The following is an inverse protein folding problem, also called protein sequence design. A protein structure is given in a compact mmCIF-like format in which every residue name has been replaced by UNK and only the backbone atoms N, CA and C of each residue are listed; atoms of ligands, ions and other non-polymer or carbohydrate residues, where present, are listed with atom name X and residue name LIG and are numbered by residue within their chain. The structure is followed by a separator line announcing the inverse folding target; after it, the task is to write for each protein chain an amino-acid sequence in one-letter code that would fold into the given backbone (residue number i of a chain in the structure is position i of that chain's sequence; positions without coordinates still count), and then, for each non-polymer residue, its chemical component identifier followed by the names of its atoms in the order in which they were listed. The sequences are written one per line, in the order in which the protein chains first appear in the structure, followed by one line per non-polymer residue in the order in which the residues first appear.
data_IF_491725992834
#
_entry.id   IF_491725992834
#
_cell.length_a   1.000
_cell.length_b   1.000
_cell.length_c   1.000
_cell.angle_alpha   90.00
_cell.angle_beta   90.00
_cell.angle_gamma   90.00
#
_symmetry.space_group_name_H-M   'P 1'
#
loop_
_entity.id
_entity.type
_entity.pdbx_description
1 polymer ?
#
# COMPACT_ATOMS: atom_id res chain seq x y z
N UNK A 1 -2.51 -26.20 -8.08
CA UNK A 1 -2.13 -25.21 -7.69
C UNK A 1 -0.87 -24.75 -8.64
N UNK A 2 -1.04 -23.64 -9.55
CA UNK A 2 0.09 -23.41 -10.42
C UNK A 2 0.76 -22.63 -9.18
N UNK A 3 2.58 -22.41 -9.85
CA UNK A 3 3.11 -22.02 -8.92
C UNK A 3 3.34 -20.05 -9.64
N UNK A 4 3.59 -19.67 -8.95
CA UNK A 4 3.97 -18.04 -9.46
C UNK A 4 5.51 -17.99 -9.12
N UNK A 5 6.35 -18.28 -10.39
CA UNK A 5 7.80 -18.19 -9.98
C UNK A 5 8.38 -16.96 -9.28
N UNK A 6 7.97 -15.90 -9.75
CA UNK A 6 8.47 -14.52 -8.82
C UNK A 6 8.50 -14.46 -7.55
N UNK A 7 6.69 -15.13 -7.28
CA UNK A 7 6.92 -15.12 -5.49
C UNK A 7 7.48 -16.38 -4.55
N UNK A 8 8.09 -16.99 -5.36
CA UNK A 8 8.62 -18.45 -4.66
C UNK A 8 10.32 -18.37 -4.71
N UNK A 9 10.43 -17.05 -5.70
CA UNK A 9 12.09 -16.91 -5.48
C UNK A 9 11.84 -15.54 -4.87
N UNK A 10 11.05 -14.93 -4.23
CA UNK A 10 10.70 -13.52 -3.88
C UNK A 10 10.84 -12.07 -4.13
N UNK A 11 10.30 -11.27 -3.88
CA UNK A 11 10.40 -10.08 -4.58
C UNK A 11 12.09 -9.27 -4.26
N UNK A 12 12.68 -8.98 -5.47
CA UNK A 12 13.77 -8.38 -5.19
C UNK A 12 13.61 -6.79 -4.90
N UNK A 13 14.28 -6.28 -4.34
CA UNK A 13 14.47 -5.04 -3.40
C UNK A 13 14.34 -3.76 -5.05
N UNK A 14 13.21 -3.11 -4.35
CA UNK A 14 12.62 -2.30 -5.60
C UNK A 14 13.23 -0.66 -5.54
N UNK A 15 14.19 0.05 -6.57
CA UNK A 15 15.12 0.91 -6.90
C UNK A 15 14.20 2.34 -5.52
N UNK A 16 15.78 2.84 -5.43
CA UNK A 16 15.44 4.16 -4.58
C UNK A 16 16.48 5.30 -5.50
N UNK A 17 15.58 6.08 -5.91
CA UNK A 17 16.17 7.05 -6.60
C UNK A 17 15.98 8.44 -6.12
N UNK A 18 16.71 9.60 -6.68
CA UNK A 18 17.19 10.98 -6.39
C UNK A 18 16.02 11.41 -7.35
N UNK A 19 15.36 12.27 -6.93
CA UNK A 19 14.19 12.97 -7.66
C UNK A 19 14.94 14.14 -8.38
N UNK A 20 14.59 14.45 -9.62
CA UNK A 20 15.70 15.78 -10.14
C UNK A 20 14.62 17.03 -10.54
N UNK A 21 13.43 16.69 -9.47
CA UNK A 21 12.16 18.08 -9.10
C UNK A 21 13.18 19.26 -7.97
N UNK A 22 13.22 20.02 -8.41
CA UNK A 22 13.58 20.88 -7.08
C UNK A 22 12.83 21.64 -6.39
N UNK A 23 12.23 20.60 -5.51
CA UNK A 23 10.80 21.01 -4.45
C UNK A 23 11.79 21.95 -3.36
N UNK A 24 12.12 22.85 -3.47
CA UNK A 24 12.54 23.82 -2.41
C UNK A 24 14.70 23.17 -1.96
N UNK A 25 14.88 23.49 -0.37
CA UNK A 25 16.09 22.99 -0.11
C UNK A 25 16.03 21.59 0.41
N UNK A 26 15.32 20.93 0.13
CA UNK A 26 15.58 19.19 0.52
C UNK A 26 15.57 18.35 -0.69
N UNK A 27 16.62 17.40 -0.27
CA UNK A 27 16.97 16.20 -1.04
C UNK A 27 15.12 15.33 -1.42
N UNK A 28 14.77 14.92 -2.12
CA UNK A 28 13.76 14.21 -2.36
C UNK A 28 14.01 12.76 -3.18
N UNK A 29 13.79 11.74 -2.48
CA UNK A 29 13.72 10.40 -2.71
C UNK A 29 12.72 9.28 -3.14
N UNK A 30 12.59 8.60 -4.18
CA UNK A 30 11.33 8.06 -4.14
C UNK A 30 11.56 6.77 -4.41
N UNK A 31 10.78 5.46 -3.74
CA UNK A 31 11.28 3.97 -3.63
C UNK A 31 10.45 3.74 -4.46
N UNK A 32 10.32 3.13 -5.50
CA UNK A 32 9.68 2.71 -7.06
C UNK A 32 9.37 0.88 -6.42
N UNK A 33 8.12 0.94 -5.65
CA UNK A 33 7.53 -0.37 -5.35
C UNK A 33 6.11 -0.39 -6.97
N UNK A 34 6.22 0.70 -8.00
CA UNK A 34 5.64 0.23 -9.03
C UNK A 34 6.16 -0.70 -10.02
N UNK A 35 7.75 -0.26 -9.87
CA UNK A 35 8.56 -1.45 -10.56
C UNK A 35 8.47 -2.69 -10.49
N UNK A 36 7.44 -3.10 -9.60
CA UNK A 36 7.55 -4.26 -9.04
C UNK A 36 6.66 -5.50 -10.24
N UNK A 37 7.62 -6.38 -10.82
CA UNK A 37 7.07 -6.83 -11.99
C UNK A 37 6.29 -8.10 -11.97
N UNK A 38 5.26 -7.77 -11.15
CA UNK A 38 3.84 -8.33 -11.24
C UNK A 38 2.79 -7.52 -11.36
N UNK A 39 1.64 -7.50 -12.65
CA UNK A 39 0.10 -6.55 -12.33
C UNK A 39 0.79 -5.69 -11.88
N UNK A 40 1.58 -4.51 -12.98
CA UNK A 40 1.52 -3.08 -13.06
C UNK A 40 2.27 -2.91 -11.23
N UNK A 41 2.82 -3.66 -10.78
CA UNK A 41 3.65 -3.62 -9.18
C UNK A 41 2.72 -3.05 -8.27
N UNK A 42 3.55 -2.00 -7.72
CA UNK A 42 2.81 -1.41 -6.26
C UNK A 42 3.08 -2.69 -5.05
N UNK A 43 2.50 -1.40 -3.89
CA UNK A 43 2.94 -2.37 -2.77
C UNK A 43 1.76 -3.34 -1.92
N UNK A 44 1.22 -3.56 -3.25
CA UNK A 44 0.27 -4.86 -3.12
C UNK A 44 0.55 -5.95 -3.83
N UNK A 45 1.13 -5.87 -4.68
CA UNK A 45 2.31 -7.04 -5.13
C UNK A 45 3.21 -7.42 -3.99
N UNK A 46 3.43 -7.05 -3.11
CA UNK A 46 4.82 -7.46 -1.49
C UNK A 46 3.71 -7.92 -0.83
N UNK A 47 2.31 -7.52 -0.60
CA UNK A 47 1.64 -8.08 0.24
C UNK A 47 0.74 -9.33 -0.33
N UNK A 48 0.63 -9.33 -1.83
CA UNK A 48 -0.28 -10.69 -2.72
C UNK A 48 1.13 -11.51 -1.85
N UNK A 49 2.53 -11.70 -2.71
CA UNK A 49 3.32 -12.96 -2.18
C UNK A 49 3.23 -13.31 -1.39
N UNK A 50 3.18 -12.58 -0.01
CA UNK A 50 2.88 -13.23 1.54
C UNK A 50 1.59 -14.18 1.57
N UNK A 51 0.46 -13.09 0.96
CA UNK A 51 -0.94 -14.38 1.38
C UNK A 51 -0.78 -15.31 0.42
N UNK A 52 0.16 -15.45 -1.00
CA UNK A 52 0.81 -16.65 -1.69
C UNK A 52 0.88 -17.53 -0.88
N UNK A 53 2.01 -17.39 -0.36
CA UNK A 53 2.58 -18.81 0.75
C UNK A 53 1.76 -19.36 1.68
N UNK A 54 0.78 -18.35 1.91
CA UNK A 54 -0.42 -19.11 2.91
C UNK A 54 -1.50 -19.54 2.54
N UNK A 55 -2.13 -19.34 1.10
CA UNK A 55 -2.48 -19.92 0.20
C UNK A 55 -2.18 -21.26 -0.36
N UNK A 56 -0.78 -21.41 -0.58
CA UNK A 56 -0.75 -22.64 -0.80
C UNK A 56 -0.34 -23.60 0.17
N UNK A 57 0.12 -23.12 1.47
CA UNK A 57 0.61 -24.10 2.52
C UNK A 57 -1.47 -24.55 2.68
N UNK A 58 -2.31 -23.72 2.85
CA UNK A 58 -3.40 -24.41 3.18
C UNK A 58 -4.80 -25.35 2.26
N UNK A 59 -4.10 -25.67 0.99
CA UNK A 59 -4.47 -25.64 -0.34
C UNK A 59 -6.46 -25.51 -0.35
N UNK A 60 -5.63 -23.92 -0.53
CA UNK A 60 -7.22 -23.17 -1.12
C UNK A 60 -7.58 -23.50 -2.59
N UNK A 61 -8.72 -23.48 -2.76
CA UNK A 61 -9.10 -23.33 -3.65
C UNK A 61 -10.15 -22.35 -4.73
N UNK A 62 -10.63 -21.49 -3.38
CA UNK A 62 -11.53 -20.02 -3.44
C UNK A 62 -10.59 -18.87 -3.05
N UNK A 63 -10.34 -18.31 -3.51
CA UNK A 63 -10.03 -16.82 -2.38
C UNK A 63 -11.13 -15.70 -2.96
N UNK A 64 -11.62 -14.94 -1.77
CA UNK A 64 -12.31 -14.06 -1.53
C UNK A 64 -11.98 -12.42 -1.23
N UNK A 65 -11.77 -11.57 -1.33
CA UNK A 65 -11.61 -10.42 -0.97
C UNK A 65 -12.14 -9.03 -1.03
N UNK A 66 -12.37 -8.42 -1.06
CA UNK A 66 -13.03 -6.60 -0.84
C UNK A 66 -12.25 -5.58 -1.13
N UNK A 67 -12.85 -4.60 -2.36
CA UNK A 67 -12.54 -3.38 -2.52
C UNK A 67 -13.23 -2.82 -3.44
N UNK A 68 -13.48 -1.44 -3.81
CA UNK A 68 -13.61 -1.02 -4.73
C UNK A 68 -13.41 -1.08 -6.34
N UNK A 69 -14.01 -0.76 -7.32
CA UNK A 69 -13.90 -0.64 -8.38
C UNK A 69 -12.31 -0.36 -9.20
N UNK A 70 -12.05 0.60 -8.20
CA UNK A 70 -10.27 1.22 -8.61
C UNK A 70 -9.33 0.95 -8.01
N UNK A 71 -9.57 -0.56 -7.01
CA UNK A 71 -8.97 -1.05 -6.21
C UNK A 71 -7.88 -1.96 -6.79
N UNK A 72 -6.49 -1.41 -6.80
CA UNK A 72 -5.13 -1.71 -6.98
C UNK A 72 -5.02 -3.07 -5.99
N UNK A 73 -5.61 -3.07 -4.67
CA UNK A 73 -5.14 -4.96 -4.60
C UNK A 73 -6.14 -5.85 -4.81
N UNK A 74 -7.41 -5.34 -5.23
CA UNK A 74 -8.63 -6.44 -6.04
C UNK A 74 -7.74 -6.99 -7.14
N UNK A 75 -7.28 -5.88 -8.19
CA UNK A 75 -6.47 -6.37 -9.22
C UNK A 75 -5.45 -7.52 -9.44
N UNK A 76 -4.47 -7.19 -8.00
CA UNK A 76 -3.43 -8.13 -8.09
C UNK A 76 -3.86 -9.16 -7.59
N UNK A 77 -5.12 -8.74 -6.38
CA UNK A 77 -5.46 -10.79 -5.75
C UNK A 77 -5.89 -11.25 -7.42
N UNK A 78 -6.97 -10.43 -7.91
CA UNK A 78 -7.52 -11.31 -9.04
C UNK A 78 -6.37 -12.22 -10.02
N UNK A 79 -5.56 -11.36 -10.28
CA UNK A 79 -3.90 -11.62 -11.40
C UNK A 79 -3.66 -12.72 -10.52
N UNK A 80 -3.01 -12.53 -8.98
CA UNK A 80 -2.41 -13.85 -8.40
C UNK A 80 -3.30 -15.00 -8.62
N UNK A 81 -4.31 -15.20 -8.29
CA UNK A 81 -5.03 -16.21 -7.94
C UNK A 81 -5.38 -16.85 -9.75
N UNK A 82 -6.00 -16.02 -10.43
CA UNK A 82 -5.68 -16.63 -12.11
C UNK A 82 -4.58 -17.47 -12.52
N UNK A 83 -3.45 -16.47 -12.02
CA UNK A 83 -2.02 -17.10 -12.19
C UNK A 83 -2.03 -18.77 -11.61
N UNK A 84 -2.57 -18.66 -10.52
CA UNK A 84 -2.43 -20.00 -9.88
C UNK A 84 -3.75 -21.40 -10.30
N UNK A 85 -4.17 -20.66 -10.93
CA UNK A 85 -5.72 -21.45 -11.77
C UNK A 85 -6.58 -21.84 -10.09
N UNK A 86 -7.22 -20.86 -9.83
CA UNK A 86 -8.19 -20.99 -8.52
C UNK A 86 -9.32 -19.90 -8.88
N UNK A 87 -10.36 -20.24 -8.15
CA UNK A 87 -11.22 -19.14 -8.18
C UNK A 87 -11.23 -17.84 -7.46
N UNK A 88 -11.34 -17.02 -7.81
CA UNK A 88 -11.85 -15.29 -7.26
C UNK A 88 -12.95 -14.90 -7.31
N UNK A 89 -13.34 -14.27 -6.31
CA UNK A 89 -13.81 -14.07 -5.52
C UNK A 89 -14.01 -12.22 -5.32
N UNK A 90 -14.87 -11.33 -5.49
CA UNK A 90 -14.67 -10.34 -4.81
C UNK A 90 -15.49 -9.56 -4.55
N UNK A 91 -16.31 -9.04 -3.31
CA UNK A 91 -16.93 -8.70 -3.24
C UNK A 91 -16.81 -6.78 -3.03
N UNK A 92 -17.57 -5.72 -3.88
CA UNK A 92 -17.28 -4.22 -4.07
C UNK A 92 -18.63 -3.73 -3.82
N UNK A 93 -17.95 -2.49 -3.10
CA UNK A 93 -19.50 -1.62 -2.93
C UNK A 93 -20.17 -1.34 -3.89
N UNK A 94 -21.86 -0.87 -4.09
CA UNK A 94 -21.97 0.08 -5.21
C UNK A 94 -21.47 1.05 -5.55
N UNK A 95 -21.24 2.27 -4.34
CA UNK A 95 -20.42 3.37 -4.76
C UNK A 95 -20.30 3.90 -5.51
N UNK A 96 -19.51 3.31 -6.88
CA UNK A 96 -18.97 3.72 -7.85
C UNK A 96 -19.02 2.78 -9.10
N UNK A 97 -19.88 2.79 -10.21
CA UNK A 97 -20.04 2.30 -11.01
C UNK A 97 -19.68 2.80 -12.66
N UNK A 98 -18.25 3.56 -12.11
CA UNK A 98 -17.47 3.90 -13.25
C UNK A 98 -16.53 2.82 -13.93
N UNK A 99 -16.02 2.26 -15.06
CA UNK A 99 -15.63 1.16 -15.47
C UNK A 99 -14.16 1.61 -15.85
N UNK A 100 -13.13 1.58 -14.80
CA UNK A 100 -11.69 2.04 -14.57
C UNK A 100 -10.90 0.72 -15.19
N UNK A 101 -9.95 1.36 -15.21
CA UNK A 101 -9.11 0.61 -15.83
C UNK A 101 -8.81 -1.24 -14.88
N UNK A 102 -8.46 -0.88 -13.77
CA UNK A 102 -8.53 -2.15 -12.66
C UNK A 102 -9.81 -2.76 -13.21
N UNK A 103 -10.80 -2.30 -13.14
CA UNK A 103 -11.91 -2.81 -13.09
C UNK A 103 -12.34 -3.84 -14.49
N UNK A 104 -11.61 -3.31 -15.73
CA UNK A 104 -11.46 -4.04 -17.00
C UNK A 104 -10.10 -5.27 -16.79
N UNK A 105 -9.18 -4.86 -15.82
CA UNK A 105 -8.13 -6.14 -15.31
C UNK A 105 -8.74 -7.18 -14.37
N UNK A 106 -9.72 -6.83 -13.61
CA UNK A 106 -10.69 -7.61 -13.03
C UNK A 106 -11.33 -8.55 -13.33
N UNK A 107 -11.74 -8.06 -14.47
CA UNK A 107 -12.75 -9.10 -15.46
C UNK A 107 -12.01 -10.11 -16.25
N UNK A 108 -10.93 -9.33 -16.95
CA UNK A 108 -10.04 -10.33 -18.13
C UNK A 108 -9.32 -11.09 -16.72
N UNK A 109 -8.79 -10.95 -15.96
CA UNK A 109 -8.19 -12.12 -14.70
C UNK A 109 -9.57 -13.29 -14.27
N UNK A 110 -10.77 -12.77 -14.92
CA UNK A 110 -11.55 -13.76 -14.78
C UNK A 110 -11.96 -14.21 -13.49
N UNK A 111 -11.95 -12.95 -12.28
CA UNK A 111 -12.75 -12.87 -11.13
C UNK A 111 -14.17 -12.59 -11.39
N UNK A 112 -15.12 -13.37 -10.16
CA UNK A 112 -16.10 -12.61 -9.71
C UNK A 112 -16.61 -11.80 -9.21
N UNK A 113 -17.44 -10.82 -9.28
CA UNK A 113 -17.39 -9.30 -8.61
C UNK A 113 -18.95 -9.41 -8.24
N UNK A 114 -19.17 -9.41 -7.09
CA UNK A 114 -20.35 -9.21 -6.38
C UNK A 114 -20.23 -8.29 -5.79
N UNK A 115 -21.36 -6.70 -6.11
CA UNK A 115 -21.82 -5.52 -5.74
C UNK A 115 -22.85 -5.49 -4.40
N UNK A 116 -23.15 -4.90 -4.09
CA UNK A 116 -23.62 -4.77 -2.14
C UNK A 116 -23.87 -3.19 -1.86
N UNK A 117 -24.66 -2.99 -0.71
CA UNK A 117 -24.47 -1.52 -0.17
C UNK A 117 -23.65 -1.92 0.75
N UNK A 118 -22.69 -0.76 1.19
CA UNK A 118 -21.77 -0.67 2.04
C UNK A 118 -21.93 -1.43 3.28
N UNK A 119 -23.22 -1.14 3.71
CA UNK A 119 -23.34 -1.41 4.88
C UNK A 119 -23.44 -2.99 5.18
N UNK A 120 -23.65 -4.07 3.86
CA UNK A 120 -24.22 -4.84 3.98
C UNK A 120 -22.78 -5.97 3.88
N UNK A 121 -21.75 -5.51 3.29
CA UNK A 121 -20.51 -5.95 3.05
C UNK A 121 -20.19 -6.71 3.83
N UNK A 122 -20.03 -6.54 5.22
CA UNK A 122 -19.62 -8.16 6.37
C UNK A 122 -20.32 -8.86 6.13
N UNK A 123 -21.55 -8.85 6.22
CA UNK A 123 -22.52 -9.97 6.18
C UNK A 123 -22.75 -10.82 4.83
N UNK A 124 -21.97 -9.91 3.46
CA UNK A 124 -22.24 -10.51 1.92
C UNK A 124 -20.77 -11.15 2.43
N UNK A 125 -20.06 -10.95 3.23
CA UNK A 125 -18.73 -11.89 3.24
C UNK A 125 -18.96 -13.09 3.49
N UNK A 126 -19.69 -13.06 4.72
CA UNK A 126 -19.68 -14.10 5.87
C UNK A 126 -20.67 -15.26 5.04
N UNK A 127 -21.83 -14.74 4.31
CA UNK A 127 -22.68 -15.53 3.74
C UNK A 127 -21.73 -16.51 2.64
N UNK A 128 -21.29 -15.64 1.54
CA UNK A 128 -20.28 -16.58 0.74
C UNK A 128 -19.39 -16.96 1.11
N UNK A 129 -18.23 -16.82 2.46
CA UNK A 129 -17.43 -17.44 2.69
C UNK A 129 -18.61 -18.74 3.13
N UNK A 130 -19.22 -19.10 3.67
CA UNK A 130 -20.52 -20.03 4.55
C UNK A 130 -20.56 -20.54 3.16
N UNK A 131 -21.32 -20.44 2.50
CA UNK A 131 -21.61 -20.91 0.93
C UNK A 131 -20.43 -22.05 0.11
N UNK A 132 -19.76 -20.80 0.25
CA UNK A 132 -18.22 -21.85 -0.41
C UNK A 132 -18.00 -23.32 -0.03
N UNK A 133 -17.98 -23.30 1.83
CA UNK A 133 -17.62 -24.31 2.74
C UNK A 133 -18.68 -25.07 2.24
N UNK A 134 -20.39 -25.07 2.36
CA UNK A 134 -21.05 -25.52 2.02
C UNK A 134 -20.92 -26.52 0.86
N UNK A 135 -20.67 -25.73 -0.26
CA UNK A 135 -20.17 -26.42 -1.37
C UNK A 135 -18.99 -27.67 -1.53
N UNK A 136 -18.33 -27.50 -0.67
CA UNK A 136 -16.97 -28.46 -0.59
C UNK A 136 -15.90 -27.90 -0.94
N UNK A 137 -15.87 -26.26 -0.68
CA UNK A 137 -14.56 -25.65 -0.99
C UNK A 137 -13.82 -25.11 0.36
N UNK A 138 -12.80 -25.05 -0.07
CA UNK A 138 -11.80 -24.19 0.82
C UNK A 138 -11.70 -23.00 0.82
N UNK A 139 -12.09 -21.84 1.08
CA UNK A 139 -11.99 -20.43 1.28
C UNK A 139 -11.04 -19.71 1.79
N UNK A 140 -10.10 -18.89 0.91
CA UNK A 140 -9.26 -18.40 2.01
C UNK A 140 -10.20 -16.16 1.81
N UNK A 141 -9.98 -16.08 2.59
CA UNK A 141 -10.50 -14.47 2.80
C UNK A 141 -9.08 -13.55 2.94
N UNK A 142 -8.74 -12.84 2.16
CA UNK A 142 -7.96 -11.98 2.09
C UNK A 142 -8.59 -10.02 2.66
N UNK A 143 -8.71 -9.72 3.76
CA UNK A 143 -9.00 -8.28 3.86
C UNK A 143 -8.78 -7.14 2.79
N UNK A 144 -9.51 -6.52 2.59
CA UNK A 144 -9.54 -5.38 1.60
C UNK A 144 -8.09 -5.05 2.02
N UNK A 145 -7.67 -4.10 1.13
CA UNK A 145 -6.04 -3.82 0.85
C UNK A 145 -4.74 -4.34 1.72
N UNK A 146 -5.20 -5.82 1.05
CA UNK A 146 -4.28 -6.67 2.06
C UNK A 146 -3.59 -6.68 3.23
N UNK A 147 -4.94 -6.44 4.41
CA UNK A 147 -5.06 -5.93 6.01
C UNK A 147 -4.82 -7.07 6.58
N UNK A 148 -3.68 -7.41 7.57
CA UNK A 148 -3.60 -8.79 8.55
C UNK A 148 -2.17 -8.91 8.12
N UNK A 149 -1.28 -9.69 8.89
CA UNK A 149 0.06 -9.78 9.33
C UNK A 149 0.79 -10.04 8.57
N UNK A 150 0.15 -11.19 7.44
CA UNK A 150 0.99 -11.21 6.20
C UNK A 150 1.37 -9.87 5.57
N UNK A 151 0.19 -8.95 5.08
CA UNK A 151 0.17 -7.35 4.33
C UNK A 151 1.48 -6.79 5.50
N UNK A 152 1.28 -6.71 6.68
CA UNK A 152 2.16 -5.96 7.48
C UNK A 152 3.65 -6.62 7.22
N UNK A 153 4.18 -8.04 7.44
CA UNK A 153 4.90 -8.79 6.80
C UNK A 153 5.78 -8.24 5.81
N UNK A 154 5.35 -8.08 4.74
CA UNK A 154 5.48 -7.52 3.33
C UNK A 154 6.03 -6.16 3.39
N UNK A 155 5.66 -5.08 4.13
CA UNK A 155 5.91 -3.72 4.11
C UNK A 155 6.90 -3.59 5.20
N UNK A 156 7.39 -4.16 6.67
CA UNK A 156 8.62 -4.33 7.55
C UNK A 156 9.70 -5.44 6.28
N UNK A 157 9.83 -6.01 5.35
CA UNK A 157 11.00 -6.43 3.94
C UNK A 157 10.80 -4.64 3.54
N UNK A 158 9.50 -3.87 3.44
CA UNK A 158 9.77 -2.16 2.37
C UNK A 158 11.23 -2.04 3.18
N UNK A 159 10.82 -1.75 4.49
CA UNK A 159 11.43 -1.09 5.30
C UNK A 159 13.15 -1.16 5.58
N UNK A 160 13.38 -2.80 5.59
CA UNK A 160 14.83 -3.55 5.56
C UNK A 160 15.05 -3.23 4.12
N UNK A 161 14.61 -3.16 3.40
CA UNK A 161 14.90 -2.99 1.96
C UNK A 161 15.64 -1.09 2.05
N UNK A 162 14.95 -0.25 2.49
CA UNK A 162 15.16 1.32 3.19
C UNK A 162 16.25 1.01 3.92
N UNK A 163 16.29 0.33 4.83
CA UNK A 163 18.11 0.62 6.22
C UNK A 163 18.75 -0.26 4.97
N UNK A 164 18.91 -1.08 4.59
CA UNK A 164 19.97 -1.79 3.63
C UNK A 164 20.35 -0.63 2.51
N UNK A 165 19.58 -0.07 1.63
CA UNK A 165 20.09 1.19 1.13
C UNK A 165 20.95 2.48 1.82
N UNK A 166 20.29 2.47 3.11
CA UNK A 166 20.48 3.69 3.62
C UNK A 166 22.16 3.49 4.25
N UNK A 167 22.55 1.87 4.67
CA UNK A 167 23.91 1.71 4.58
C UNK A 167 24.70 1.60 3.89
N UNK A 168 24.57 1.24 2.64
CA UNK A 168 24.89 1.25 1.34
C UNK A 168 25.23 2.11 0.59
N UNK A 169 24.27 3.41 0.63
CA UNK A 169 24.45 4.61 0.21
C UNK A 169 25.12 5.51 0.78
N UNK A 170 25.37 4.90 2.20
CA UNK A 170 25.82 6.21 2.88
C UNK A 170 25.21 7.30 3.45
N UNK A 171 23.79 7.31 3.41
CA UNK A 171 23.02 9.01 3.61
C UNK A 171 22.17 7.95 4.62
N UNK A 172 21.19 8.91 5.36
CA UNK A 172 19.87 8.31 6.20
C UNK A 172 18.94 9.65 5.71
N UNK A 173 17.69 9.02 6.15
CA UNK A 173 16.40 9.58 5.65
C UNK A 173 16.00 10.40 6.91
N UNK A 174 15.81 11.36 6.85
CA UNK A 174 14.77 12.11 8.01
C UNK A 174 13.42 11.97 8.46
N UNK A 175 12.90 11.78 6.77
CA UNK A 175 11.29 11.48 6.49
C UNK A 175 11.16 10.31 5.65
N UNK A 176 10.22 9.66 5.39
CA UNK A 176 9.20 8.33 4.85
C UNK A 176 7.78 9.20 4.86
N UNK A 177 7.53 9.05 3.40
CA UNK A 177 5.86 9.48 3.49
C UNK A 177 5.29 8.66 2.55
N UNK A 178 4.22 8.18 2.60
CA UNK A 178 3.31 6.93 1.62
C UNK A 178 1.99 7.36 1.51
N UNK A 179 1.31 6.93 0.67
CA UNK A 179 -0.14 6.80 0.89
C UNK A 179 -0.78 5.93 1.92
N UNK A 180 -1.65 6.73 2.86
CA UNK A 180 -2.23 5.03 3.99
C UNK A 180 -3.66 5.55 3.89
N UNK A 181 -4.12 4.35 3.41
CA UNK A 181 -5.33 4.22 3.36
C UNK A 181 -5.97 2.98 4.20
N UNK A 182 -6.03 1.56 4.21
CA UNK A 182 -6.46 0.58 5.25
C UNK A 182 -5.14 0.82 6.54
N UNK A 183 -4.42 1.17 6.06
CA UNK A 183 -3.31 1.56 7.49
C UNK A 183 -1.99 0.44 7.75
N UNK A 184 -2.00 -0.64 7.18
CA UNK A 184 -0.84 -2.00 6.98
C UNK A 184 0.00 -1.76 5.99
N UNK A 185 -0.18 -0.82 5.44
CA UNK A 185 1.59 -0.59 4.73
C UNK A 185 2.52 0.33 5.82
N UNK A 186 1.78 1.73 6.39
CA UNK A 186 2.18 2.19 7.17
C UNK A 186 2.69 1.46 8.93
N UNK A 187 1.62 0.73 9.57
CA UNK A 187 2.29 -0.40 10.36
C UNK A 187 3.14 -1.53 9.90
N UNK A 188 3.22 -1.86 8.78
CA UNK A 188 5.04 -2.49 8.46
C UNK A 188 6.04 -1.85 8.22
N UNK A 189 5.98 -0.40 7.87
CA UNK A 189 7.25 0.23 7.89
C UNK A 189 7.55 0.83 9.54
N UNK A 190 6.47 0.92 10.44
CA UNK A 190 6.54 1.49 11.42
C UNK A 190 7.00 0.49 12.42
N UNK A 191 6.73 -1.06 12.16
CA UNK A 191 6.71 -1.84 12.83
C UNK A 191 8.48 -2.55 12.79
N UNK A 192 9.02 -2.01 11.22
CA UNK A 192 10.06 -2.30 10.87
C UNK A 192 11.50 -2.15 11.31
N UNK A 193 10.72 -0.13 11.07
CA UNK A 193 11.91 0.71 12.29
C UNK A 193 11.84 0.50 13.54
N UNK A 194 10.80 0.24 14.78
CA UNK A 194 10.67 -0.16 15.61
C UNK A 194 11.96 -1.51 15.99
N UNK A 195 11.73 -2.53 15.53
CA UNK A 195 12.51 -3.55 14.99
C UNK A 195 14.28 -3.24 15.05
N UNK A 196 14.17 -2.84 14.18
CA UNK A 196 15.47 -2.35 13.37
C UNK A 196 16.31 -1.48 14.52
N UNK A 197 15.59 -0.40 15.18
CA UNK A 197 16.17 0.28 16.51
C UNK A 197 16.15 -0.45 17.92
N UNK A 198 15.33 -1.73 17.89
CA UNK A 198 15.79 -2.32 19.16
C UNK A 198 17.00 -3.03 18.62
N UNK A 199 17.32 -3.93 18.00
CA UNK A 199 18.57 -4.29 17.22
C UNK A 199 19.37 -3.19 17.36
N UNK A 200 19.56 -2.23 17.33
CA UNK A 200 20.78 -1.18 17.51
C UNK A 200 20.97 -1.02 18.91
N UNK A 201 19.59 -0.89 19.44
CA UNK A 201 20.08 -0.69 20.88
C UNK A 201 20.92 -1.58 21.46
N UNK A 202 20.42 -2.81 21.20
CA UNK A 202 21.10 -4.38 21.61
C UNK A 202 22.99 -4.11 21.58
N UNK A 203 23.06 -3.72 20.29
CA UNK A 203 24.49 -3.38 19.98
C UNK A 203 24.69 -2.20 20.62
N UNK A 204 24.01 -1.51 21.43
CA UNK A 204 24.71 -0.14 21.94
C UNK A 204 25.08 1.46 20.53
N UNK A 205 24.27 1.07 19.99
CA UNK A 205 24.07 1.60 19.13
C UNK A 205 22.91 2.90 18.91
N UNK A 206 22.61 4.09 18.37
CA UNK A 206 21.42 5.32 19.12
C UNK A 206 20.11 4.64 17.57
N UNK A 207 19.12 5.12 18.61
CA UNK A 207 18.01 4.82 17.13
C UNK A 207 17.82 5.64 16.65
N UNK A 208 17.13 5.54 15.34
CA UNK A 208 17.07 6.63 14.04
C UNK A 208 16.04 7.61 14.26
N UNK A 209 16.19 8.80 14.05
CA UNK A 209 15.52 9.97 14.18
C UNK A 209 14.51 10.03 13.05
N UNK A 210 14.70 8.92 12.42
CA UNK A 210 13.29 8.89 11.22
C UNK A 210 11.96 8.66 11.74
N UNK A 211 11.08 9.63 10.88
CA UNK A 211 9.86 9.80 11.03
C UNK A 211 9.21 9.31 9.81
N UNK A 212 7.99 8.40 10.23
CA UNK A 212 7.61 7.70 8.77
C UNK A 212 5.91 8.34 9.14
N UNK A 213 5.85 8.96 8.05
CA UNK A 213 4.40 9.72 8.42
C UNK A 213 3.33 9.20 6.98
N UNK A 214 2.34 8.83 7.85
CA UNK A 214 1.16 8.03 6.93
C UNK A 214 0.05 9.28 5.82
N UNK A 215 0.10 9.42 4.69
CA UNK A 215 -0.60 10.49 3.93
C UNK A 215 -2.17 10.19 4.03
N UNK A 216 -2.99 9.94 4.84
CA UNK A 216 -4.38 9.56 4.87
C UNK A 216 -4.68 10.18 2.93
N UNK A 217 -5.61 8.99 1.93
CA UNK A 217 -6.26 8.97 1.13
C UNK A 217 -7.49 9.07 1.44
N UNK A 218 -7.63 9.12 2.80
CA UNK A 218 -10.05 9.01 2.72
C UNK A 218 -9.94 9.17 4.52
N UNK A 219 -9.44 8.04 4.95
CA UNK A 219 -9.69 8.37 6.55
C UNK A 219 -9.08 9.55 6.94
N UNK A 220 -10.45 9.61 8.54
CA UNK A 220 -9.98 10.74 9.30
C UNK A 220 -8.71 10.27 10.33
N UNK A 221 -7.78 11.12 10.48
CA UNK A 221 -6.96 11.01 11.48
C UNK A 221 -7.30 10.20 12.95
N UNK A 222 -8.06 10.40 14.13
CA UNK A 222 -8.08 9.24 15.18
C UNK A 222 -8.32 7.86 14.43
N UNK A 223 -9.61 7.32 13.43
CA UNK A 223 -9.54 6.32 12.91
C UNK A 223 -8.44 5.86 12.03
N UNK A 224 -7.40 6.47 11.28
CA UNK A 224 -6.40 6.17 10.68
C UNK A 224 -5.57 5.81 11.70
N UNK A 225 -4.67 6.28 12.92
CA UNK A 225 -4.24 5.86 13.49
C UNK A 225 -4.27 4.86 14.47
N UNK A 226 -6.33 4.65 14.58
CA UNK A 226 -6.54 3.66 15.61
C UNK A 226 -5.80 2.52 14.81
N UNK A 227 -6.25 1.95 13.40
CA UNK A 227 -6.21 1.24 12.45
C UNK A 227 -4.43 0.62 12.56
N UNK A 228 -3.69 1.19 11.97
CA UNK A 228 -2.43 1.58 12.07
C UNK A 228 -1.90 0.93 13.75
N UNK A 229 -2.53 1.27 14.64
CA UNK A 229 -1.62 0.51 16.08
C UNK A 229 -1.88 -0.19 16.32
N UNK A 230 -3.31 -0.72 15.70
CA UNK A 230 -4.24 -2.45 16.31
C UNK A 230 -3.44 -3.30 15.57
N UNK A 231 -2.63 -2.91 13.99
CA UNK A 231 -2.00 -3.24 13.05
C UNK A 231 -0.42 -3.38 13.53
N UNK A 232 -0.25 -2.66 14.10
CA UNK A 232 1.12 -2.49 14.80
C UNK A 232 1.22 -3.66 16.00
N UNK A 233 0.27 -3.57 16.83
CA UNK A 233 0.17 -4.56 17.71
C UNK A 233 0.13 -5.91 17.70
N UNK A 234 -0.98 -6.40 16.28
CA UNK A 234 -1.32 -7.36 16.29
C UNK A 234 0.23 -8.17 15.34
N UNK A 235 1.04 -7.62 14.76
CA UNK A 235 2.46 -7.61 14.18
C UNK A 235 3.43 -8.21 15.08
N UNK A 236 3.37 -7.12 16.18
CA UNK A 236 4.50 -7.11 17.00
C UNK A 236 4.03 -8.30 18.25
N UNK A 237 2.58 -8.20 18.78
CA UNK A 237 2.30 -9.09 19.82
C UNK A 237 3.20 -8.97 21.03
N UNK A 238 3.50 -9.67 21.82
CA UNK A 238 4.68 -9.35 23.34
C UNK A 238 5.28 -8.57 23.17
N UNK A 239 5.63 -7.97 22.19
CA UNK A 239 6.81 -7.13 21.83
C UNK A 239 6.30 -5.40 21.92
N UNK A 240 5.10 -5.58 21.75
CA UNK A 240 3.95 -4.10 21.33
C UNK A 240 4.73 -3.19 22.76
N UNK A 241 4.32 -3.82 23.72
CA UNK A 241 4.64 -2.56 25.08
C UNK A 241 5.59 -2.24 25.24
N UNK A 242 7.06 -3.15 25.03
CA UNK A 242 8.06 -2.66 24.76
C UNK A 242 8.32 -1.68 24.02
N UNK A 243 8.33 -1.79 22.48
CA UNK A 243 9.03 -1.27 21.17
C UNK A 243 8.20 0.09 21.31
N UNK A 244 7.18 0.14 21.41
CA UNK A 244 5.93 1.13 20.35
C UNK A 244 5.87 2.33 21.83
N UNK A 245 5.84 3.13 21.20
CA UNK A 245 5.65 4.60 21.49
C UNK A 245 4.44 5.54 20.80
N UNK A 246 3.47 6.63 21.16
CA UNK A 246 2.44 7.08 20.10
C UNK A 246 3.05 7.69 19.69
N UNK A 247 4.45 8.72 19.99
CA UNK A 247 4.50 9.57 18.94
C UNK A 247 5.52 8.65 18.04
N UNK A 248 5.79 7.30 17.56
CA UNK A 248 5.89 6.70 16.38
C UNK A 248 5.04 6.74 15.29
N UNK A 249 3.69 6.96 15.81
CA UNK A 249 2.88 6.57 14.48
C UNK A 249 2.50 8.53 14.26
N UNK A 250 3.02 8.71 12.64
CA UNK A 250 2.29 10.35 12.55
C UNK A 250 1.89 9.96 11.32
N UNK A 251 0.32 10.43 11.40
CA UNK A 251 -0.88 10.25 10.70
C UNK A 251 -1.58 11.45 10.16
N UNK A 252 -1.54 11.86 8.55
CA UNK A 252 -2.15 13.36 8.78
C UNK A 252 -3.77 13.13 7.84
N UNK A 253 -4.92 13.74 7.95
CA UNK A 253 -5.25 13.69 7.01
C UNK A 253 -5.73 14.99 6.74
N UNK A 254 -4.72 16.22 6.48
CA UNK A 254 -5.03 17.41 6.20
C UNK A 254 -4.65 17.35 4.50
N UNK A 255 -4.58 16.37 3.94
CA UNK A 255 -4.23 16.43 2.62
C UNK A 255 -5.38 15.43 1.65
N UNK A 256 -6.36 14.70 2.72
CA UNK A 256 -7.57 13.76 2.01
C UNK A 256 -8.35 14.27 0.74
N UNK A 257 -8.39 15.14 0.57
CA UNK A 257 -8.96 16.46 -0.40
C UNK A 257 -10.60 15.28 -0.53
N UNK A 258 -11.18 15.55 0.57
CA UNK A 258 -12.18 15.44 0.96
C UNK A 258 -12.91 13.46 0.30
N UNK A 259 -12.32 12.62 0.47
CA UNK A 259 -12.02 11.09 0.79
C UNK A 259 -11.41 10.24 -0.64
N UNK A 260 -11.65 9.64 -0.56
CA UNK A 260 -11.34 8.52 -1.39
C UNK A 260 -11.62 8.58 -2.97
N UNK A 261 -10.61 8.33 -3.82
CA UNK A 261 -11.42 8.85 -4.92
C UNK A 261 -11.09 10.11 -5.59
N UNK A 262 -11.70 11.04 -4.77
CA UNK A 262 -11.37 13.04 -4.69
C UNK A 262 -9.51 13.37 -4.87
N UNK A 263 -9.70 14.13 -5.81
CA UNK A 263 -8.43 15.40 -5.92
C UNK A 263 -9.02 16.44 -6.17
N UNK A 264 -7.84 17.39 -6.15
CA UNK A 264 -8.03 19.18 -6.39
C UNK A 264 -6.83 19.22 -7.83
N UNK A 265 -7.85 20.63 -8.56
CA UNK A 265 -6.42 20.52 -9.62
C UNK A 265 -5.29 20.55 -9.44
N UNK A 266 -4.74 21.50 -7.56
CA UNK A 266 -3.27 20.96 -7.28
C UNK A 266 -2.63 19.60 -7.32
N UNK A 267 -3.14 18.96 -7.09
CA UNK A 267 -3.42 17.46 -6.95
C UNK A 267 -2.57 16.88 -8.50
N UNK A 268 -3.65 17.24 -9.59
CA UNK A 268 -3.57 17.11 -10.99
C UNK A 268 -2.06 17.76 -11.07
N UNK A 269 -1.68 19.00 -11.28
CA UNK A 269 -0.77 19.67 -11.60
C UNK A 269 0.78 19.01 -11.00
N UNK A 270 0.63 18.35 -9.94
CA UNK A 270 1.52 18.02 -8.91
C UNK A 270 2.25 15.99 -10.18
N UNK A 271 0.85 15.97 -10.17
CA UNK A 271 0.93 14.51 -11.04
C UNK A 271 1.80 14.52 -12.79
N UNK A 272 1.33 16.03 -12.99
CA UNK A 272 1.85 16.52 -14.22
C UNK A 272 3.47 16.73 -14.12
N UNK A 273 3.95 17.74 -13.32
CA UNK A 273 4.77 17.98 -12.77
C UNK A 273 5.96 17.12 -12.37
N UNK A 274 5.85 15.84 -11.85
CA UNK A 274 6.33 14.64 -11.94
C UNK A 274 6.80 13.77 -12.71
N UNK A 275 5.56 13.88 -14.28
CA UNK A 275 5.55 13.28 -14.95
C UNK A 275 6.86 14.04 -15.77
N UNK A 276 6.27 15.20 -15.81
CA UNK A 276 7.41 15.73 -16.87
C UNK A 276 8.72 15.79 -16.51
N UNK A 277 9.29 15.95 -14.78
CA UNK A 277 10.87 16.26 -14.49
C UNK A 277 11.11 14.71 -14.49
N UNK A 278 10.55 13.83 -13.82
CA UNK A 278 11.19 12.41 -13.60
C UNK A 278 10.99 11.54 -14.53
N UNK A 279 9.86 11.23 -15.38
CA UNK A 279 9.31 10.31 -15.60
C UNK A 279 8.21 9.16 -15.03
N UNK A 280 7.62 9.79 -14.04
CA UNK A 280 6.80 8.67 -12.89
C UNK A 280 5.69 9.03 -12.67
N UNK A 281 5.12 8.11 -13.57
CA UNK A 281 3.02 8.35 -13.40
C UNK A 281 2.88 7.88 -11.92
N UNK A 282 1.60 8.99 -11.54
CA UNK A 282 1.15 8.80 -10.21
C UNK A 282 -0.34 9.11 -10.45
N UNK A 283 -0.98 8.34 -9.34
CA UNK A 283 -2.47 8.27 -9.61
C UNK A 283 -2.93 9.38 -8.80
N UNK A 284 -3.93 9.62 -9.00
CA UNK A 284 -4.92 10.50 -8.32
C UNK A 284 -5.69 10.17 -6.78
N UNK A 285 -5.96 8.91 -6.70
CA UNK A 285 -6.73 8.27 -5.55
C UNK A 285 -5.46 8.17 -4.58
N UNK A 286 -4.01 7.93 -4.64
CA UNK A 286 -3.23 7.58 -3.92
C UNK A 286 -2.06 8.22 -3.81
N UNK A 287 -1.15 8.28 -5.04
CA UNK A 287 0.62 8.53 -5.09
C UNK A 287 0.67 9.90 -5.22
N UNK A 288 -0.29 10.16 -6.04
CA UNK A 288 -0.51 11.65 -6.18
C UNK A 288 -1.14 12.60 -5.00
N UNK A 289 -2.13 12.29 -4.69
CA UNK A 289 -2.53 12.70 -3.25
C UNK A 289 -1.25 12.72 -2.11
N UNK A 290 -0.70 12.06 -2.13
CA UNK A 290 0.17 11.62 -0.85
C UNK A 290 1.30 12.42 -1.14
N UNK A 291 2.05 12.42 -2.58
CA UNK A 291 2.71 12.85 -2.47
C UNK A 291 2.68 14.55 -2.76
N UNK A 292 1.56 15.14 -3.10
CA UNK A 292 1.09 16.43 -3.12
C UNK A 292 1.42 17.03 -1.43
N UNK A 293 0.49 16.17 -0.22
CA UNK A 293 0.73 15.85 0.86
C UNK A 293 1.80 16.01 1.03
N UNK A 294 3.11 15.00 0.99
CA UNK A 294 4.24 15.45 1.64
C UNK A 294 4.81 16.65 0.82
N UNK A 295 4.84 17.11 0.02
CA UNK A 295 5.19 18.37 -0.11
C UNK A 295 4.83 19.50 0.67
N UNK A 296 3.14 20.00 0.73
CA UNK A 296 2.42 20.78 1.74
C UNK A 296 3.24 20.53 3.31
N UNK A 297 3.14 19.55 3.59
CA UNK A 297 3.47 18.65 4.93
C UNK A 297 5.05 19.32 5.21
N UNK A 298 6.16 19.48 4.43
CA UNK A 298 7.08 19.75 4.08
C UNK A 298 7.67 20.98 4.22
N UNK A 299 6.50 22.28 3.97
CA UNK A 299 6.54 23.31 3.70
C UNK A 299 5.83 23.90 4.88
N UNK A 300 4.74 23.48 5.36
CA UNK A 300 4.31 23.65 6.52
C UNK A 300 4.92 23.54 7.96
N UNK A 301 5.73 22.51 7.89
CA UNK A 301 6.57 21.85 9.16
C UNK A 301 8.34 23.23 8.81
N UNK A 302 8.37 23.23 8.21
CA UNK A 302 9.21 24.43 7.80
C UNK A 302 10.86 23.41 7.62
N UNK A 303 10.25 22.26 6.88
CA UNK A 303 11.28 20.95 6.80
C UNK A 303 12.66 21.85 5.50
N UNK A 304 13.37 21.99 6.07
CA UNK A 304 14.95 22.03 5.62
C UNK A 304 16.21 21.20 5.55
N UNK A 305 16.78 21.30 4.19
CA UNK A 305 18.01 20.63 4.17
C UNK A 305 18.07 18.74 4.51
N UNK A 306 16.75 18.50 4.29
CA UNK A 306 16.41 16.78 4.91
C UNK A 306 16.29 15.54 3.37
N UNK A 307 16.88 14.81 4.10
CA UNK A 307 16.88 14.14 3.29
C UNK A 307 15.41 13.07 3.64
N UNK A 308 14.44 13.39 2.02
CA UNK A 308 13.00 12.64 2.03
C UNK A 308 12.98 11.56 1.34
N UNK A 309 12.32 10.67 1.98
CA UNK A 309 11.72 9.75 0.79
C UNK A 309 10.13 9.33 0.41
N UNK A 310 9.54 9.26 -0.64
CA UNK A 310 8.41 9.11 -0.75
C UNK A 310 8.21 7.22 -1.50
N UNK A 311 7.76 6.81 -0.70
CA UNK A 311 7.03 5.34 -1.35
C UNK A 311 5.77 5.18 -1.95
N UNK A 312 6.46 5.04 -3.38
CA UNK A 312 5.47 4.88 -4.74
C UNK A 312 4.94 3.58 -4.46
N UNK A 313 3.60 4.01 -4.01
CA UNK A 313 3.14 2.28 -3.63
C UNK A 313 2.32 1.58 -4.65
N UNK A 314 2.47 2.11 -5.82
CA UNK A 314 1.70 1.60 -7.28
C UNK A 314 0.67 2.38 -7.63
N UNK A 315 -0.22 2.39 -8.69
CA UNK A 315 -1.52 2.27 -8.92
C UNK A 315 -1.14 3.72 -10.44
N UNK A 316 -0.33 2.57 -11.07
CA UNK A 316 0.07 2.91 -12.98
C UNK A 316 -1.54 2.75 -13.38
N UNK A 317 -2.14 1.89 -13.50
CA UNK A 317 -3.58 1.77 -14.12
C UNK A 317 -4.39 2.99 -14.07
N UNK A 318 -4.43 3.26 -12.82
CA UNK A 318 -5.06 4.44 -12.26
C UNK A 318 -4.38 6.06 -13.18
N UNK A 319 -3.16 6.08 -13.21
CA UNK A 319 -2.83 6.94 -14.38
C UNK A 319 -3.50 7.01 -15.57
N UNK A 320 -3.41 5.98 -16.05
CA UNK A 320 -4.29 6.06 -17.42
C UNK A 320 -5.83 6.77 -17.47
N UNK A 321 -6.29 6.02 -16.31
CA UNK A 321 -7.87 6.69 -15.85
C UNK A 321 -7.84 8.36 -15.88
N UNK A 322 -6.47 8.76 -15.36
CA UNK A 322 -6.32 10.10 -15.29
C UNK A 322 -6.32 10.54 -16.88
N UNK A 323 -5.09 10.01 -16.99
CA UNK A 323 -5.11 10.96 -18.35
C UNK A 323 -6.47 10.73 -19.72
N UNK A 324 -7.03 9.51 -19.41
CA UNK A 324 -8.07 9.65 -20.48
C UNK A 324 -9.09 10.82 -19.75
N UNK A 325 -9.00 10.85 -18.58
CA UNK A 325 -10.37 11.92 -17.55
C UNK A 325 -9.89 13.52 -18.52
N UNK A 326 -8.39 13.67 -18.66
CA UNK A 326 -7.80 14.91 -19.03
C UNK A 326 -8.36 15.32 -20.47
N UNK A 327 -8.80 14.59 -21.17
CA UNK A 327 -9.03 14.61 -22.79
C UNK A 327 -10.11 14.63 -23.09
N UNK A 328 -11.15 14.81 -21.81
CA UNK A 328 -12.63 15.25 -22.02
C UNK A 328 -12.98 16.18 -21.52
#
# INVERSE_FOLDING_TARGET
MRQIMLFEQGISPTPIVKMSGGYGENQYYIKREDMIPFSFGGNKARKAAEFYKEIRACGVDVVMTYGSNSSNHCRIIANMVASMGIACHIISPEENRERLYNTRLVEDFGATVETCPVTEVSGTIDRRMEAFRQAGRNPYFIMGGGHGNPGTRACVNTYREIAAYEEQAGISFDYIFHASGTGTTQAGLVSGKLLADAEKREKGKPADGLKIVGVSIARNEERGREVVRQSIEDYLGARYAELYRDEELIFTDEYCMGGYGKYTPEVAQTIEEVMKSDGIPMDTTYVGKAFYGMRRYAAAHGLRGRNILFIHTGGTPLYFDFLERQNL
#
